data_IF_925221020479
#
_entry.id   IF_925221020479
#
_cell.length_a   1.000
_cell.length_b   1.000
_cell.length_c   1.000
_cell.angle_alpha   90.00
_cell.angle_beta   90.00
_cell.angle_gamma   90.00
#
_symmetry.space_group_name_H-M   'P 1'
#
loop_
_entity.id
_entity.type
_entity.pdbx_description
1 polymer ?
#
# COMPACT_ATOMS: atom_id res chain seq x y z
N UNK A 1 -12.18 -9.93 -7.03
CA UNK A 1 -11.53 -9.34 -5.77
C UNK A 1 -9.95 -9.95 -5.28
N UNK A 2 -8.68 -9.48 -5.95
CA UNK A 2 -7.60 -9.77 -5.61
C UNK A 2 -7.04 -11.67 -6.19
N UNK A 3 -7.78 -11.12 -7.89
CA UNK A 3 -7.42 -12.31 -9.01
C UNK A 3 -5.98 -11.76 -9.26
N UNK A 4 -5.24 -12.94 -9.62
CA UNK A 4 -3.60 -12.83 -10.14
C UNK A 4 -3.75 -12.69 -11.77
N UNK A 5 -4.95 -11.91 -12.50
CA UNK A 5 -5.13 -11.04 -13.59
C UNK A 5 -4.92 -9.71 -13.48
N UNK A 6 -4.70 -8.99 -12.73
CA UNK A 6 -4.29 -7.41 -13.32
C UNK A 6 -3.82 -6.96 -14.30
N UNK A 7 -4.64 -6.33 -15.44
CA UNK A 7 -3.87 -6.47 -16.79
C UNK A 7 -2.86 -5.54 -16.40
N UNK A 8 -1.24 -5.95 -16.99
CA UNK A 8 0.04 -5.06 -17.07
C UNK A 8 -0.45 -3.10 -16.65
N UNK A 9 -1.58 -2.93 -17.73
CA UNK A 9 -2.06 -1.87 -17.88
C UNK A 9 -2.34 -1.36 -16.26
N UNK A 10 -3.16 -2.05 -15.79
CA UNK A 10 -3.59 -2.30 -14.92
C UNK A 10 -3.07 -1.77 -13.22
N UNK A 11 -1.35 -2.83 -13.39
CA UNK A 11 -0.74 -2.31 -12.78
C UNK A 11 0.25 -1.19 -12.51
N UNK A 12 0.47 -0.68 -14.19
CA UNK A 12 0.93 0.36 -14.46
C UNK A 12 0.68 1.81 -13.83
N UNK A 13 -1.19 1.43 -13.57
CA UNK A 13 -2.41 2.51 -13.23
C UNK A 13 -2.04 2.93 -11.90
N UNK A 14 -1.93 4.16 -11.67
CA UNK A 14 -2.49 4.48 -10.21
C UNK A 14 -4.13 4.35 -9.94
N UNK A 15 -4.81 4.49 -8.89
CA UNK A 15 -5.92 4.82 -8.67
C UNK A 15 -6.75 3.52 -9.03
N UNK A 16 -6.71 1.94 -8.78
CA UNK A 16 -6.97 1.28 -8.73
C UNK A 16 -8.78 0.69 -9.26
N UNK A 17 -8.87 1.62 -8.49
CA UNK A 17 -10.41 1.97 -7.86
C UNK A 17 -11.25 2.54 -8.11
N UNK A 18 -10.88 3.49 -9.25
CA UNK A 18 -11.54 4.62 -9.73
C UNK A 18 -12.73 4.78 -10.72
N UNK A 19 -12.72 3.96 -11.58
CA UNK A 19 -13.47 3.20 -11.89
C UNK A 19 -14.97 2.57 -11.19
N UNK A 20 -14.42 2.43 -10.29
CA UNK A 20 -15.73 1.66 -9.34
C UNK A 20 -16.58 2.88 -8.48
N UNK A 21 -15.28 3.39 -8.15
CA UNK A 21 -15.94 5.03 -7.48
C UNK A 21 -16.75 5.34 -8.22
N UNK A 22 -16.45 5.88 -9.27
CA UNK A 22 -17.40 7.06 -10.22
C UNK A 22 -18.71 6.23 -10.52
N UNK A 23 -19.02 4.59 -10.71
CA UNK A 23 -20.36 4.27 -10.35
C UNK A 23 -21.01 4.31 -9.21
N UNK A 24 -19.93 4.32 -7.96
CA UNK A 24 -20.67 4.55 -6.54
C UNK A 24 -21.17 5.63 -6.91
N UNK A 25 -20.52 6.53 -6.97
CA UNK A 25 -20.33 8.50 -7.01
C UNK A 25 -22.47 8.45 -7.49
N UNK A 26 -22.52 8.39 -8.77
CA UNK A 26 -23.88 7.91 -9.15
C UNK A 26 -25.17 7.76 -8.25
N UNK A 27 -25.07 6.92 -7.51
CA UNK A 27 -25.76 6.18 -6.34
C UNK A 27 -25.87 6.97 -4.73
N UNK A 28 -24.80 7.53 -4.64
CA UNK A 28 -24.66 8.30 -3.33
C UNK A 28 -24.03 9.71 -3.25
N UNK A 29 -24.98 10.78 -2.49
CA UNK A 29 -24.36 11.66 -1.71
C UNK A 29 -23.09 11.38 -1.33
N UNK A 30 -22.81 10.63 0.14
CA UNK A 30 -22.03 10.47 0.82
C UNK A 30 -20.60 10.80 0.25
N UNK A 31 -19.60 11.72 0.85
CA UNK A 31 -18.12 11.27 0.54
C UNK A 31 -17.31 10.29 0.25
N UNK A 32 -16.94 9.86 -0.75
CA UNK A 32 -15.85 8.67 -1.02
C UNK A 32 -14.53 8.81 -0.76
N UNK A 33 -13.75 7.64 -0.24
CA UNK A 33 -12.37 7.86 -0.05
C UNK A 33 -12.22 6.73 -1.04
N UNK A 34 -10.95 7.07 -1.83
CA UNK A 34 -10.43 6.01 -2.77
C UNK A 34 -9.12 5.85 -2.31
N UNK A 35 -8.34 4.58 -1.94
CA UNK A 35 -7.83 3.70 -1.58
C UNK A 35 -7.11 2.65 -2.76
N UNK A 36 -5.55 3.08 -3.04
CA UNK A 36 -5.26 1.93 -4.15
C UNK A 36 -4.33 2.47 -5.03
N UNK A 37 -3.22 2.40 -4.69
CA UNK A 37 -2.15 2.42 -5.70
C UNK A 37 -1.31 4.08 -5.96
N UNK A 38 -2.27 4.87 -5.38
CA UNK A 38 -1.55 6.36 -5.41
C UNK A 38 -0.41 6.41 -4.88
N UNK A 39 0.32 7.09 -5.62
CA UNK A 39 2.43 6.98 -5.12
C UNK A 39 2.66 8.56 -6.25
N UNK A 40 1.54 9.59 -6.95
CA UNK A 40 2.13 10.73 -7.56
C UNK A 40 1.02 11.57 -7.58
N UNK A 41 1.64 13.08 -7.04
CA UNK A 41 0.78 14.56 -6.90
C UNK A 41 -0.42 14.28 -8.11
N UNK A 42 -0.16 13.63 -9.27
CA UNK A 42 -0.58 14.55 -10.79
C UNK A 42 -1.49 13.21 -10.82
N UNK A 43 -1.54 11.86 -10.10
CA UNK A 43 -2.44 10.91 -10.32
C UNK A 43 -3.67 11.09 -9.05
N UNK A 44 -3.32 11.80 -8.33
CA UNK A 44 -4.03 12.24 -6.99
C UNK A 44 -5.08 13.17 -7.41
N UNK A 45 -4.15 14.59 -7.81
CA UNK A 45 -5.54 16.08 -8.53
C UNK A 45 -5.96 14.98 -9.46
N UNK A 46 -5.93 14.14 -10.42
CA UNK A 46 -6.61 14.01 -11.64
C UNK A 46 -7.48 13.08 -11.18
N UNK A 47 -7.45 12.47 -9.65
CA UNK A 47 -8.68 11.81 -9.55
C UNK A 47 -9.84 12.23 -8.54
N UNK A 48 -9.31 13.50 -7.59
CA UNK A 48 -10.04 14.85 -7.40
C UNK A 48 -10.60 15.25 -8.23
N UNK A 49 -10.35 15.72 -9.42
CA UNK A 49 -10.64 16.36 -10.20
C UNK A 49 -11.81 16.11 -11.21
N UNK A 50 -12.15 14.73 -11.25
CA UNK A 50 -12.60 13.94 -12.05
C UNK A 50 -13.85 14.08 -11.52
N UNK A 51 -14.06 14.45 -9.45
CA UNK A 51 -15.50 14.17 -8.95
C UNK A 51 -15.76 12.65 -8.46
N UNK A 52 -14.74 11.48 -8.78
CA UNK A 52 -14.80 10.37 -8.51
C UNK A 52 -14.80 9.74 -7.19
N UNK A 53 -13.92 10.85 -6.32
CA UNK A 53 -13.75 10.24 -5.22
C UNK A 53 -13.25 11.86 -4.36
N UNK A 54 -13.59 12.04 -3.06
CA UNK A 54 -13.69 13.45 -2.20
C UNK A 54 -12.11 13.41 -2.01
N UNK A 55 -11.84 12.14 -1.23
CA UNK A 55 -10.59 12.32 -0.93
C UNK A 55 -9.88 10.82 -1.49
N UNK A 56 -8.40 11.03 -1.24
CA UNK A 56 -7.29 10.12 -1.93
C UNK A 56 -6.84 9.70 -0.37
N UNK A 57 -6.86 7.68 -0.43
CA UNK A 57 -6.31 7.25 0.86
C UNK A 57 -5.04 6.89 0.57
N UNK A 58 -4.34 7.15 1.25
CA UNK A 58 -2.58 6.63 0.86
C UNK A 58 -2.28 5.52 2.39
N UNK A 59 -1.37 4.52 2.29
CA UNK A 59 -0.91 3.73 2.69
C UNK A 59 0.63 3.53 2.86
N UNK A 60 0.80 2.47 1.46
CA UNK A 60 2.15 2.11 1.87
C UNK A 60 2.86 3.23 1.36
N UNK A 61 2.65 4.15 0.75
CA UNK A 61 3.69 5.19 0.84
C UNK A 61 4.21 5.83 2.03
N UNK A 62 3.07 6.06 3.32
CA UNK A 62 2.97 6.62 4.51
C UNK A 62 4.10 5.61 5.13
N UNK A 63 4.27 4.63 4.65
CA UNK A 63 4.73 3.42 5.70
C UNK A 63 6.16 3.72 5.36
N UNK A 64 6.57 4.30 4.21
CA UNK A 64 8.15 4.40 3.69
C UNK A 64 8.73 6.19 3.67
N UNK A 65 7.85 6.82 3.71
CA UNK A 65 7.51 8.11 3.92
C UNK A 65 6.40 9.13 4.56
N UNK A 66 6.53 8.88 5.82
CA UNK A 66 5.35 10.04 6.79
C UNK A 66 4.88 10.94 6.16
N UNK A 67 5.94 11.52 5.35
CA UNK A 67 5.84 13.02 4.78
C UNK A 67 5.37 12.99 3.54
N UNK A 68 5.17 12.52 2.87
CA UNK A 68 4.47 11.92 1.44
C UNK A 68 3.57 12.65 1.56
N UNK A 69 2.38 13.29 2.12
CA UNK A 69 1.02 14.06 1.71
C UNK A 69 1.77 15.52 1.52
N UNK A 70 2.54 15.82 2.87
CA UNK A 70 3.62 17.17 2.57
C UNK A 70 4.20 17.46 1.17
N UNK A 71 4.96 16.29 0.88
CA UNK A 71 5.63 16.58 -0.38
C UNK A 71 4.50 16.44 -1.54
N UNK A 72 3.41 15.94 -1.59
CA UNK A 72 2.54 16.03 -2.57
C UNK A 72 2.07 17.17 -2.79
N UNK A 73 1.63 17.81 -1.63
CA UNK A 73 1.29 19.09 -1.51
C UNK A 73 2.05 20.57 -1.94
N UNK A 74 3.22 20.36 -1.84
CA UNK A 74 4.62 21.54 -2.09
C UNK A 74 4.83 20.92 -3.80
N UNK A 75 4.89 19.57 -4.14
CA UNK A 75 5.50 19.24 -5.09
C UNK A 75 4.39 18.69 -6.36
N UNK A 76 3.90 19.51 -7.49
CA UNK A 76 2.81 18.62 -8.16
C UNK A 76 3.29 17.53 -9.10
N UNK A 77 4.84 17.61 -9.10
CA UNK A 77 5.72 16.11 -9.73
C UNK A 77 6.14 15.71 -8.77
N UNK A 78 5.85 15.34 -7.45
CA UNK A 78 6.14 14.25 -6.41
C UNK A 78 5.92 13.35 -7.34
N UNK A 79 6.34 12.59 -6.82
CA UNK A 79 6.18 10.65 -6.56
C UNK A 79 6.86 9.77 -6.24
N UNK A 80 6.36 8.69 -5.55
CA UNK A 80 7.70 7.77 -5.00
C UNK A 80 7.28 6.48 -5.51
N UNK A 81 8.33 5.95 -5.99
CA UNK A 81 8.36 4.71 -6.15
C UNK A 81 8.85 3.79 -5.14
N UNK A 82 8.01 2.57 -4.98
CA UNK A 82 8.03 1.75 -4.24
C UNK A 82 8.84 0.38 -4.26
N UNK A 83 9.46 0.10 -3.64
CA UNK A 83 10.35 -1.34 -4.12
C UNK A 83 9.77 -2.01 -4.24
N UNK A 84 10.05 -3.18 -5.29
CA UNK A 84 9.62 -4.40 -5.57
C UNK A 84 10.25 -5.33 -4.54
N UNK A 85 9.77 -5.60 -3.21
CA UNK A 85 9.94 -6.44 -2.26
C UNK A 85 10.33 -7.68 -2.60
N UNK A 86 11.49 -8.57 -2.59
CA UNK A 86 11.58 -9.85 -2.87
C UNK A 86 12.82 -10.31 -2.32
N UNK A 87 12.84 -11.74 -1.27
CA UNK A 87 13.70 -12.39 -1.06
C UNK A 87 14.67 -13.28 -2.33
N UNK A 88 14.35 -13.16 -3.35
CA UNK A 88 14.96 -13.72 -4.13
C UNK A 88 14.53 -15.45 -4.99
N UNK A 89 13.27 -15.97 -4.04
CA UNK A 89 12.51 -16.99 -3.98
C UNK A 89 10.97 -16.42 -3.77
N UNK A 90 10.45 -17.22 -5.16
CA UNK A 90 9.06 -16.64 -5.25
C UNK A 90 7.87 -17.33 -4.37
N UNK A 91 8.73 -18.43 -4.40
CA UNK A 91 8.12 -19.61 -3.47
C UNK A 91 8.15 -19.01 -1.85
N UNK A 92 9.13 -18.33 -1.14
CA UNK A 92 9.04 -17.66 -0.58
C UNK A 92 8.28 -16.33 0.02
N UNK A 93 8.64 -15.47 -1.25
CA UNK A 93 8.03 -14.35 -1.36
C UNK A 93 5.85 -14.42 -0.82
N UNK A 94 6.07 -15.49 -1.67
CA UNK A 94 4.31 -15.85 -1.92
C UNK A 94 3.81 -16.62 -0.07
N UNK A 95 4.49 -17.57 0.10
CA UNK A 95 4.85 -18.02 1.69
C UNK A 95 4.66 -17.21 2.58
N UNK A 96 5.53 -15.70 2.56
CA UNK A 96 5.60 -15.32 3.61
C UNK A 96 4.60 -13.97 3.09
N UNK A 97 3.69 -13.67 2.44
CA UNK A 97 3.15 -12.51 2.27
C UNK A 97 4.29 -11.28 2.23
N UNK A 98 5.42 -11.65 1.53
CA UNK A 98 6.47 -10.56 1.94
C UNK A 98 6.07 -9.35 1.78
N UNK A 99 5.62 -8.84 0.95
CA UNK A 99 5.03 -7.34 0.61
C UNK A 99 4.20 -6.64 1.79
N UNK A 100 3.25 -7.62 2.44
CA UNK A 100 2.26 -6.73 3.35
C UNK A 100 3.05 -7.21 4.76
N UNK A 101 3.79 -8.13 4.61
CA UNK A 101 5.24 -8.65 6.23
C UNK A 101 5.93 -7.30 6.72
N UNK A 102 6.64 -7.23 5.49
CA UNK A 102 7.55 -6.04 5.19
C UNK A 102 6.69 -4.76 5.29
N UNK A 103 5.71 -3.99 4.96
CA UNK A 103 4.99 -2.91 5.43
C UNK A 103 4.57 -2.98 6.75
N UNK A 104 4.05 -4.47 7.10
CA UNK A 104 3.30 -4.18 8.53
C UNK A 104 4.82 -4.24 10.01
N UNK A 105 5.77 -4.78 9.36
CA UNK A 105 7.29 -4.43 9.75
C UNK A 105 7.55 -2.90 10.01
N UNK A 106 7.08 -2.16 9.01
CA UNK A 106 7.65 -0.42 9.07
C UNK A 106 6.47 -0.01 9.96
N UNK A 107 5.36 -0.57 9.57
CA UNK A 107 4.45 0.17 10.93
C UNK A 107 4.44 -0.21 12.11
N UNK A 108 5.14 -1.38 12.78
CA UNK A 108 5.16 -1.66 13.76
C UNK A 108 5.88 -1.08 14.20
N UNK A 109 7.23 -0.89 13.17
CA UNK A 109 8.64 0.12 13.95
C UNK A 109 8.08 1.15 14.17
N UNK A 110 7.39 2.01 13.43
CA UNK A 110 7.12 3.72 13.22
C UNK A 110 5.83 3.20 14.88
N UNK A 111 5.34 2.20 15.09
CA UNK A 111 4.68 2.65 16.58
C UNK A 111 5.48 2.51 17.21
N UNK A 112 6.51 1.94 17.90
CA UNK A 112 7.39 2.02 18.58
C UNK A 112 8.12 3.53 18.44
N UNK A 113 7.88 4.52 17.64
CA UNK A 113 8.49 5.56 18.07
C UNK A 113 9.87 6.00 17.17
N UNK A 114 10.23 4.89 16.06
CA UNK A 114 11.32 4.87 15.50
C UNK A 114 10.66 5.35 14.36
N UNK A 115 11.65 6.01 13.27
CA UNK A 115 12.10 6.53 12.14
C UNK A 115 11.75 4.98 11.10
N UNK A 116 10.41 5.47 9.88
CA UNK A 116 10.60 4.15 8.93
C UNK A 116 12.36 3.89 8.92
N UNK A 117 12.35 2.64 8.14
CA UNK A 117 14.01 2.17 7.28
C UNK A 117 13.43 1.60 6.48
N UNK A 118 13.47 2.39 4.59
CA UNK A 118 13.28 1.95 3.73
C UNK A 118 14.10 0.65 2.68
N UNK A 119 15.10 0.75 3.58
CA UNK A 119 16.00 -0.03 3.10
C UNK A 119 16.06 -1.49 4.30
N UNK A 120 14.88 -1.99 4.96
CA UNK A 120 14.77 -2.82 5.88
C UNK A 120 15.06 -3.89 5.13
N UNK A 121 15.58 -5.13 5.46
CA UNK A 121 16.40 -6.31 4.84
C UNK A 121 14.88 -7.39 4.76
N UNK A 122 14.53 -7.78 3.93
CA UNK A 122 13.36 -8.62 3.45
C UNK A 122 13.54 -10.25 4.31
N UNK A 123 15.08 -10.41 4.42
CA UNK A 123 15.42 -11.92 4.97
C UNK A 123 15.27 -11.47 6.69
N UNK A 124 15.42 -10.27 7.08
CA UNK A 124 15.39 -9.91 8.19
C UNK A 124 13.92 -10.28 8.78
N UNK A 125 12.96 -9.24 7.97
CA UNK A 125 11.42 -9.62 8.01
C UNK A 125 11.17 -10.53 7.91
N UNK A 126 11.27 -11.54 7.33
CA UNK A 126 11.10 -13.14 6.97
C UNK A 126 11.14 -13.83 8.11
N UNK A 127 12.54 -13.74 8.29
CA UNK A 127 12.78 -14.74 9.74
C UNK A 127 11.70 -13.83 10.79
N UNK A 128 11.93 -12.46 11.10
CA UNK A 128 11.31 -12.10 12.36
C UNK A 128 9.63 -12.59 12.11
N UNK A 129 9.39 -12.63 10.65
CA UNK A 129 7.48 -12.84 10.71
C UNK A 129 7.61 -14.14 11.07
N UNK A 130 8.21 -15.46 10.30
CA UNK A 130 8.45 -16.57 11.21
C UNK A 130 8.42 -16.94 12.60
N UNK A 131 9.58 -16.35 13.29
CA UNK A 131 9.34 -16.28 14.88
C UNK A 131 8.72 -15.99 15.57
N UNK A 132 7.74 -14.58 14.81
CA UNK A 132 6.72 -14.18 15.45
C UNK A 132 5.47 -14.74 14.68
N UNK A 133 5.36 -15.21 13.95
CA UNK A 133 3.96 -16.39 13.70
C UNK A 133 4.39 -18.12 14.57
N UNK A 134 5.70 -17.76 15.02
CA UNK A 134 5.42 -18.80 16.28
C UNK A 134 4.62 -18.70 17.65
N UNK A 135 4.60 -20.14 17.34
CA UNK A 135 3.02 -20.25 18.76
C UNK A 135 1.98 -20.22 18.79
N UNK A 136 2.08 -18.80 17.18
CA UNK A 136 0.55 -18.25 17.50
C UNK A 136 0.38 -19.23 15.48
N UNK A 137 0.71 -19.73 15.11
CA UNK A 137 0.79 -20.37 13.76
C UNK A 137 0.00 -22.19 13.97
N UNK A 138 0.17 -22.54 15.39
CA UNK A 138 -1.11 -23.71 16.44
C UNK A 138 -2.08 -23.07 16.74
N UNK A 139 -1.98 -21.76 17.05
CA UNK A 139 -3.41 -20.89 17.74
C UNK A 139 -4.59 -20.41 16.60
N UNK A 140 -5.64 -21.07 16.25
CA UNK A 140 -7.14 -20.85 15.71
C UNK A 140 -7.05 -19.84 15.93
N UNK A 141 -7.06 -19.04 14.65
CA UNK A 141 -7.61 -17.42 14.49
C UNK A 141 -9.10 -17.50 14.04
N UNK A 142 -9.53 -17.11 14.47
CA UNK A 142 -11.17 -16.65 15.48
C UNK A 142 -11.85 -16.08 13.74
N UNK A 143 -12.47 -16.71 13.36
CA UNK A 143 -13.51 -16.47 12.10
C UNK A 143 -14.51 -14.98 12.51
#
# INVERSE_FOLDING_TARGET
>A
MMGSDAKKSTVQREAYFLDYAEKVRSLVDTPLVVTGGFRSAKAMQDALNSGATDFVGVARTTCVDPDFPNKLIADENHQQQLKILTTGKPAIDKMAMLEITWYEAQLARMANGKKPKPNLSEWGVFFGTLFNAGIYAFRKRRA
#
